data_IF_871289135273
#
_entry.id   IF_871289135273
#
_cell.length_a   1.000
_cell.length_b   1.000
_cell.length_c   1.000
_cell.angle_alpha   90.00
_cell.angle_beta   90.00
_cell.angle_gamma   90.00
#
_symmetry.space_group_name_H-M   'P 1'
#
loop_
_entity.id
_entity.type
_entity.pdbx_description
1 polymer ?
#
# COMPACT_ATOMS: atom_id res chain seq x y z
N UNK A 1 -0.82 65.46 -49.23
CA UNK A 1 -0.08 65.19 -47.73
C UNK A 1 -0.99 65.41 -46.64
N UNK A 2 -1.95 64.08 -45.91
CA UNK A 2 -2.22 63.98 -45.00
C UNK A 2 -2.74 63.01 -44.17
N UNK A 3 -1.72 63.22 -43.05
CA UNK A 3 -1.90 61.71 -42.34
C UNK A 3 -1.94 62.06 -40.74
N UNK A 4 -2.99 61.33 -40.76
CA UNK A 4 -3.77 61.49 -39.30
C UNK A 4 -3.07 60.76 -38.31
N UNK A 5 -2.52 61.08 -37.54
CA UNK A 5 -2.21 60.39 -36.41
C UNK A 5 -2.92 59.88 -35.29
N UNK A 6 -3.66 58.97 -35.13
CA UNK A 6 -4.61 58.53 -34.43
C UNK A 6 -3.95 58.06 -32.82
N UNK A 7 -4.38 58.78 -31.89
CA UNK A 7 -3.42 57.97 -30.54
C UNK A 7 -4.28 56.97 -30.13
N UNK A 8 -3.51 56.06 -30.04
CA UNK A 8 -4.19 54.74 -29.44
C UNK A 8 -4.37 55.07 -28.03
N UNK A 9 -5.06 55.24 -26.94
CA UNK A 9 -5.27 55.22 -25.54
C UNK A 9 -5.14 53.69 -25.51
N UNK A 10 -3.94 53.87 -24.48
CA UNK A 10 -3.94 52.66 -23.79
C UNK A 10 -4.94 52.31 -22.54
N UNK A 11 -5.67 51.73 -22.69
CA UNK A 11 -6.58 51.09 -21.07
C UNK A 11 -5.55 50.59 -20.42
N UNK A 12 -5.24 51.20 -18.98
CA UNK A 12 -4.54 51.08 -18.07
C UNK A 12 -4.91 49.72 -17.49
N UNK A 13 -4.57 48.55 -17.52
CA UNK A 13 -4.35 46.90 -16.95
C UNK A 13 -5.23 47.20 -15.50
N UNK A 14 -6.29 46.67 -14.79
CA UNK A 14 -6.68 46.64 -13.40
C UNK A 14 -5.20 46.52 -12.69
N UNK A 15 -5.19 47.06 -11.92
CA UNK A 15 -3.89 47.02 -10.79
C UNK A 15 -4.40 45.44 -9.80
N UNK A 16 -3.92 44.47 -9.87
CA UNK A 16 -4.47 42.81 -9.10
C UNK A 16 -3.53 43.64 -7.72
N UNK A 17 -4.82 44.34 -6.85
CA UNK A 17 -4.24 44.34 -5.56
C UNK A 17 -3.73 43.18 -5.22
N UNK A 18 -1.83 43.37 -4.57
CA UNK A 18 -0.73 42.86 -3.80
C UNK A 18 -1.85 42.71 -2.52
N UNK A 19 -2.52 41.64 -2.75
CA UNK A 19 -3.40 41.71 -1.33
C UNK A 19 -2.22 41.19 0.14
N UNK A 20 -0.98 40.06 -0.43
CA UNK A 20 -0.29 39.46 0.22
C UNK A 20 1.17 39.94 -0.78
N UNK A 21 2.30 39.87 0.15
CA UNK A 21 3.50 39.65 -0.62
C UNK A 21 4.21 38.12 -1.52
N UNK A 22 4.40 38.07 -2.47
CA UNK A 22 4.78 36.99 -2.87
C UNK A 22 5.35 35.95 -2.34
N UNK A 23 6.12 36.30 -0.95
CA UNK A 23 6.83 35.48 0.23
C UNK A 23 5.56 34.74 0.72
N UNK A 24 4.75 35.19 1.14
CA UNK A 24 3.79 34.66 2.11
C UNK A 24 2.95 33.73 1.52
N UNK A 25 2.66 33.86 0.09
CA UNK A 25 1.44 32.78 -1.06
C UNK A 25 2.94 31.76 -1.04
N UNK A 26 3.74 31.76 -1.63
CA UNK A 26 5.11 30.94 -1.87
C UNK A 26 5.22 30.17 -0.78
N UNK A 27 5.34 30.97 0.61
CA UNK A 27 5.49 29.84 1.96
C UNK A 27 4.48 29.21 2.32
N UNK A 28 3.27 29.67 2.04
CA UNK A 28 1.88 29.07 2.56
C UNK A 28 1.70 27.75 1.71
N UNK A 29 1.64 28.00 0.09
CA UNK A 29 2.27 26.97 -0.68
C UNK A 29 2.93 25.82 0.04
N UNK A 30 4.43 26.00 0.05
CA UNK A 30 5.79 25.19 -0.06
C UNK A 30 4.97 24.46 1.63
N UNK A 31 4.64 25.32 2.52
CA UNK A 31 4.34 24.43 3.80
C UNK A 31 3.01 23.47 3.77
N UNK A 32 2.17 24.15 2.57
CA UNK A 32 0.75 22.84 2.67
C UNK A 32 1.66 22.03 1.57
N UNK A 33 2.06 21.94 0.82
CA UNK A 33 3.17 20.62 -0.08
C UNK A 33 3.42 19.59 0.70
N UNK A 34 4.46 20.78 1.66
CA UNK A 34 5.77 20.04 2.62
C UNK A 34 4.91 18.99 3.79
N UNK A 35 3.45 19.68 4.74
CA UNK A 35 2.54 18.92 5.42
C UNK A 35 1.67 18.00 4.83
N UNK A 36 1.20 18.03 3.67
CA UNK A 36 0.58 16.88 2.73
C UNK A 36 1.55 15.76 2.75
N UNK A 37 2.83 15.94 1.96
CA UNK A 37 4.16 15.24 2.27
C UNK A 37 4.39 14.39 3.74
N UNK A 38 4.22 15.41 4.32
CA UNK A 38 4.68 14.81 5.78
C UNK A 38 3.71 13.58 6.47
N UNK A 39 2.50 14.16 6.35
CA UNK A 39 1.28 13.34 6.65
C UNK A 39 1.11 12.42 5.68
N UNK A 40 1.20 12.18 4.56
CA UNK A 40 1.52 11.00 3.77
C UNK A 40 2.45 9.91 3.67
N UNK A 41 3.51 11.00 4.16
CA UNK A 41 4.72 9.95 5.09
C UNK A 41 4.76 9.42 5.79
N UNK A 42 3.62 10.11 6.98
CA UNK A 42 4.03 9.45 8.39
C UNK A 42 3.03 7.94 8.36
N UNK A 43 2.10 7.57 7.44
CA UNK A 43 1.38 6.51 7.21
C UNK A 43 2.16 5.42 6.85
N UNK A 44 3.32 5.20 5.82
CA UNK A 44 4.14 3.99 5.66
C UNK A 44 4.62 3.48 7.14
N UNK A 45 4.60 2.47 7.94
CA UNK A 45 5.38 1.78 9.22
C UNK A 45 6.42 1.91 8.70
N UNK A 46 7.63 1.91 9.54
CA UNK A 46 9.13 1.94 9.42
C UNK A 46 9.44 0.60 8.61
N UNK A 47 8.40 -0.86 8.66
CA UNK A 47 8.88 -1.73 7.82
C UNK A 47 8.91 -1.00 6.20
N UNK A 48 8.55 -0.70 6.14
CA UNK A 48 8.76 -0.31 4.52
C UNK A 48 9.76 0.84 4.34
N UNK A 49 10.78 0.60 4.75
CA UNK A 49 11.87 2.12 4.42
C UNK A 49 12.66 1.57 3.59
N UNK A 50 13.05 0.15 4.06
CA UNK A 50 13.56 -0.21 2.87
C UNK A 50 13.18 -0.40 1.64
N UNK A 51 12.17 -0.85 1.19
CA UNK A 51 11.52 -0.53 -0.32
C UNK A 51 11.49 0.75 -0.86
N UNK A 52 11.08 1.96 -0.02
CA UNK A 52 11.55 2.90 -0.58
C UNK A 52 12.67 3.63 -0.76
N UNK A 53 13.79 3.41 -0.01
CA UNK A 53 14.62 3.74 -0.17
C UNK A 53 15.14 2.86 -1.59
N UNK A 54 14.72 1.53 -2.07
CA UNK A 54 15.29 0.83 -3.28
C UNK A 54 14.50 1.56 -4.47
N UNK A 55 13.53 2.54 -4.32
CA UNK A 55 12.93 3.07 -5.42
C UNK A 55 13.61 4.68 -5.39
N UNK A 56 13.42 5.16 -4.41
CA UNK A 56 14.72 6.31 -4.66
C UNK A 56 15.81 6.30 -5.24
N UNK A 57 16.82 5.26 -4.59
CA UNK A 57 17.89 4.71 -5.20
C UNK A 57 17.84 4.37 -7.22
N UNK A 58 16.80 3.70 -7.32
CA UNK A 58 16.75 3.00 -8.17
C UNK A 58 15.04 3.47 -9.14
N UNK A 59 15.14 4.65 -9.40
CA UNK A 59 13.90 5.86 -9.46
C UNK A 59 13.64 4.96 -11.49
N UNK A 60 14.03 4.07 -11.78
CA UNK A 60 13.56 3.81 -13.55
C UNK A 60 13.11 1.78 -13.21
N UNK A 61 13.59 1.52 -11.94
CA UNK A 61 13.33 -0.37 -12.25
C UNK A 61 12.00 -0.39 -11.51
N UNK A 62 11.56 -1.12 -12.41
CA UNK A 62 10.37 -2.20 -12.63
C UNK A 62 10.16 -2.82 -11.72
N UNK A 63 11.18 -3.61 -10.84
CA UNK A 63 11.03 -4.34 -10.38
C UNK A 63 11.10 -4.26 -8.83
N UNK A 64 11.83 -2.89 -8.63
CA UNK A 64 11.21 -2.25 -7.13
C UNK A 64 10.13 -1.69 -6.78
N UNK A 65 9.63 -0.99 -7.50
CA UNK A 65 7.99 -0.66 -7.97
C UNK A 65 7.44 -1.71 -7.35
N UNK A 66 7.43 -2.34 -8.56
CA UNK A 66 6.47 -4.04 -8.22
C UNK A 66 6.81 -4.37 -6.95
N UNK A 67 7.85 -5.01 -6.48
CA UNK A 67 8.30 -5.10 -5.20
C UNK A 67 7.79 -4.35 -3.92
N UNK A 68 7.83 -2.90 -3.91
CA UNK A 68 7.21 -2.53 -3.05
C UNK A 68 5.44 -2.37 -3.01
N UNK A 69 5.02 -2.68 -4.10
CA UNK A 69 3.30 -2.98 -4.27
C UNK A 69 3.49 -3.88 -3.88
N UNK A 70 3.89 -5.08 -3.89
CA UNK A 70 3.56 -6.20 -3.29
C UNK A 70 3.43 -6.34 -1.53
N UNK A 71 4.64 -5.71 -1.47
CA UNK A 71 4.87 -5.36 0.61
C UNK A 71 3.79 -4.59 0.74
N UNK A 72 3.42 -3.56 0.43
CA UNK A 72 1.88 -2.47 0.60
C UNK A 72 0.73 -3.66 0.71
N UNK A 73 0.54 -4.11 -0.40
CA UNK A 73 -0.41 -5.18 -0.76
C UNK A 73 -0.39 -6.58 0.54
N UNK A 74 0.97 -6.81 0.91
CA UNK A 74 0.54 -7.91 1.73
C UNK A 74 0.64 -7.20 3.47
N UNK A 75 0.58 -5.88 3.28
CA UNK A 75 0.44 -5.14 5.00
C UNK A 75 -1.12 -4.53 4.91
N UNK A 76 -2.16 -4.94 3.85
CA UNK A 76 -2.95 -4.72 3.31
C UNK A 76 -2.98 -2.82 3.12
N UNK A 77 -2.16 -2.51 2.28
CA UNK A 77 -2.41 -1.08 2.52
C UNK A 77 -2.35 -1.10 0.65
N UNK A 78 -3.50 -1.63 0.18
CA UNK A 78 -4.42 -1.95 -1.43
C UNK A 78 -4.18 -0.43 -2.20
N UNK A 79 -4.08 0.22 -1.51
CA UNK A 79 -4.54 1.89 -2.15
C UNK A 79 -3.25 2.46 -2.60
N UNK A 80 -2.24 1.99 -1.45
CA UNK A 80 -0.89 2.18 -1.74
C UNK A 80 0.01 1.57 -2.53
N UNK A 81 -0.09 0.27 -2.65
CA UNK A 81 0.27 -0.81 -3.82
C UNK A 81 -0.14 -0.64 -4.99
N UNK A 82 -1.40 -0.58 -5.52
CA UNK A 82 -2.01 0.17 -6.30
C UNK A 82 -1.41 1.00 -7.36
N UNK A 83 -0.80 1.77 -6.77
CA UNK A 83 0.31 3.44 -6.85
C UNK A 83 1.21 3.11 -7.50
N UNK A 84 2.03 2.09 -6.64
CA UNK A 84 3.15 1.74 -6.63
C UNK A 84 3.28 0.66 -8.36
N UNK A 85 2.37 -0.22 -8.73
CA UNK A 85 2.33 -0.85 -9.38
C UNK A 85 1.74 -0.46 -10.98
N UNK A 86 1.25 0.49 -10.86
CA UNK A 86 0.78 2.13 -11.76
C UNK A 86 1.74 2.59 -12.24
N UNK A 87 2.82 2.76 -11.05
CA UNK A 87 3.85 3.45 -11.85
C UNK A 87 4.68 2.46 -12.45
N UNK A 88 4.88 0.93 -12.48
CA UNK A 88 5.83 0.10 -13.30
C UNK A 88 5.19 -0.43 -14.22
N UNK A 89 3.55 -0.18 -14.43
CA UNK A 89 3.24 -0.82 -15.82
C UNK A 89 3.37 0.38 -16.95
N UNK A 90 2.50 1.74 -16.24
CA UNK A 90 2.48 2.92 -17.13
C UNK A 90 3.12 3.71 -17.09
N UNK A 91 4.22 4.05 -16.20
CA UNK A 91 5.37 4.84 -16.34
C UNK A 91 6.47 4.31 -16.83
N UNK A 92 7.00 2.84 -16.48
CA UNK A 92 7.96 2.04 -17.15
C UNK A 92 7.77 1.05 -17.79
N UNK A 93 6.87 1.01 -18.14
CA UNK A 93 6.95 0.51 -19.34
C UNK A 93 6.66 -1.36 -19.07
N UNK A 94 6.01 -2.13 -17.79
CA UNK A 94 6.65 -3.21 -17.37
C UNK A 94 5.82 -4.15 -18.37
N UNK A 95 6.27 -5.70 -18.84
CA UNK A 95 5.43 -6.30 -19.73
C UNK A 95 4.09 -6.80 -19.10
N UNK A 96 3.62 -6.83 -17.55
CA UNK A 96 2.87 -7.26 -17.35
C UNK A 96 1.80 -5.96 -17.02
N UNK A 97 0.43 -6.83 -17.04
CA UNK A 97 -0.25 -5.25 -17.09
C UNK A 97 -1.18 -4.93 -15.30
N UNK A 98 -1.11 -3.92 -15.21
CA UNK A 98 -1.78 -4.07 -13.82
C UNK A 98 -2.89 -4.78 -13.53
N UNK A 99 -4.02 -4.74 -14.33
CA UNK A 99 -5.64 -5.32 -14.53
C UNK A 99 -4.54 -6.90 -13.75
N UNK A 100 -4.29 -7.77 -14.44
CA UNK A 100 -3.48 -8.85 -14.58
C UNK A 100 -3.13 -8.84 -12.69
N UNK A 101 -2.43 -7.88 -12.52
CA UNK A 101 -1.62 -7.93 -11.38
C UNK A 101 -3.13 -8.01 -10.26
N UNK A 102 -3.79 -7.26 -10.37
CA UNK A 102 -4.34 -7.10 -9.44
C UNK A 102 -5.80 -7.85 -9.48
N UNK A 103 -6.15 -8.77 -10.55
CA UNK A 103 -6.81 -9.97 -11.06
C UNK A 103 -6.18 -11.45 -9.73
N UNK A 104 -4.82 -11.38 -9.61
CA UNK A 104 -3.89 -12.29 -9.18
C UNK A 104 -4.37 -11.96 -7.71
N UNK A 105 -4.15 -10.85 -7.44
CA UNK A 105 -4.63 -10.70 -5.79
C UNK A 105 -5.43 -10.88 -5.50
N UNK A 106 -7.10 -10.46 -6.18
CA UNK A 106 -8.55 -10.58 -5.63
C UNK A 106 -8.90 -11.93 -5.91
N UNK A 107 -8.09 -13.05 -6.62
CA UNK A 107 -8.20 -14.03 -6.49
C UNK A 107 -7.57 -15.27 -5.61
N UNK A 108 -6.68 -14.60 -5.11
CA UNK A 108 -5.82 -15.38 -4.06
C UNK A 108 -6.41 -15.19 -2.95
N UNK A 109 -7.10 -13.74 -2.67
CA UNK A 109 -7.87 -13.29 -1.50
C UNK A 109 -9.10 -14.12 -1.78
N UNK A 110 -9.51 -14.68 -2.61
CA UNK A 110 -11.01 -14.99 -2.99
C UNK A 110 -10.87 -16.89 -2.12
N UNK A 111 -9.77 -17.39 -2.74
CA UNK A 111 -9.21 -18.59 -2.52
C UNK A 111 -8.99 -18.58 -0.84
N UNK A 112 -7.99 -17.93 -0.40
CA UNK A 112 -7.99 -17.88 1.13
C UNK A 112 -9.71 -18.07 2.06
N UNK A 113 -9.60 -16.87 1.61
CA UNK A 113 -11.36 -16.99 2.16
C UNK A 113 -12.21 -17.82 2.07
N UNK A 114 -12.10 -18.67 1.29
CA UNK A 114 -12.99 -20.03 1.10
C UNK A 114 -12.46 -20.79 2.16
N UNK A 115 -10.76 -21.19 2.24
CA UNK A 115 -10.22 -21.82 3.43
C UNK A 115 -10.80 -21.07 4.33
N UNK A 116 -10.24 -20.32 4.71
CA UNK A 116 -10.45 -19.91 6.45
C UNK A 116 -12.16 -20.22 6.44
N UNK A 117 -13.19 -19.73 5.63
CA UNK A 117 -14.42 -20.02 5.60
C UNK A 117 -14.77 -22.24 6.54
N UNK A 118 -14.00 -22.67 5.27
CA UNK A 118 -13.93 -23.96 5.24
C UNK A 118 -13.54 -24.58 6.60
N UNK A 119 -12.04 -24.27 7.31
CA UNK A 119 -11.60 -24.48 8.49
C UNK A 119 -12.03 -23.82 9.58
N UNK A 120 -12.79 -22.99 9.74
CA UNK A 120 -13.89 -22.18 10.56
C UNK A 120 -14.58 -23.16 11.27
N UNK A 121 -15.41 -24.07 10.01
CA UNK A 121 -16.36 -24.66 10.35
C UNK A 121 -16.02 -26.10 10.60
N UNK A 122 -14.63 -26.26 10.36
CA UNK A 122 -14.10 -27.83 10.62
C UNK A 122 -13.82 -27.13 12.52
N UNK A 123 -13.49 -26.36 12.64
CA UNK A 123 -12.44 -26.42 13.96
C UNK A 123 -13.83 -25.61 15.35
N UNK A 124 -14.90 -25.40 14.56
CA UNK A 124 -16.28 -25.64 15.59
C UNK A 124 -16.54 -26.79 15.67
N UNK A 125 -16.54 -27.48 14.93
CA UNK A 125 -17.19 -28.70 15.11
C UNK A 125 -16.08 -29.96 15.49
N UNK A 126 -15.17 -29.86 15.49
CA UNK A 126 -13.80 -30.79 15.95
C UNK A 126 -13.00 -29.21 17.10
N UNK A 127 -12.96 -29.19 18.30
CA UNK A 127 -12.51 -27.94 19.09
C UNK A 127 -11.12 -28.80 18.96
N UNK A 128 -10.96 -29.61 19.10
CA UNK A 128 -9.74 -30.38 19.59
C UNK A 128 -8.89 -30.80 18.58
N UNK A 129 -9.12 -30.82 17.06
CA UNK A 129 -8.10 -30.96 16.00
C UNK A 129 -7.50 -29.75 15.36
N UNK A 130 -6.31 -29.84 16.27
CA UNK A 130 -5.18 -28.81 16.05
C UNK A 130 -4.54 -28.29 14.64
N UNK A 131 -4.49 -29.17 14.25
CA UNK A 131 -4.39 -29.17 12.35
C UNK A 131 -5.14 -28.20 11.67
N UNK A 132 -6.43 -28.16 12.20
CA UNK A 132 -7.84 -27.28 11.58
C UNK A 132 -7.78 -25.68 12.21
N UNK A 133 -6.64 -25.82 13.40
CA UNK A 133 -5.90 -24.28 14.22
C UNK A 133 -4.85 -23.70 13.61
N UNK A 134 -4.27 -24.75 12.86
CA UNK A 134 -3.06 -24.45 11.90
C UNK A 134 -3.30 -24.12 10.69
N UNK A 135 -4.39 -24.86 10.03
CA UNK A 135 -4.66 -24.17 8.96
C UNK A 135 -5.69 -22.76 8.74
N UNK A 136 -6.18 -22.56 9.87
CA UNK A 136 -6.69 -21.36 10.09
C UNK A 136 -5.84 -20.04 10.43
N UNK A 137 -4.91 -20.49 10.94
CA UNK A 137 -3.76 -19.35 11.38
C UNK A 137 -3.57 -19.23 9.82
N UNK A 138 -2.60 -19.90 8.96
CA UNK A 138 -2.62 -19.82 7.82
C UNK A 138 -3.20 -19.13 6.49
N UNK A 139 -4.92 -19.54 6.24
CA UNK A 139 -5.73 -18.94 5.52
C UNK A 139 -5.64 -17.07 6.37
N UNK A 140 -6.08 -17.40 7.80
CA UNK A 140 -5.70 -15.96 8.05
C UNK A 140 -4.78 -15.17 8.05
N UNK A 141 -3.58 -15.89 8.38
CA UNK A 141 -1.96 -15.20 7.65
C UNK A 141 -1.92 -14.36 6.31
N UNK A 142 -2.69 -15.40 5.14
CA UNK A 142 -2.47 -15.17 3.81
C UNK A 142 -3.87 -13.76 3.98
N UNK A 143 -4.73 -13.69 4.65
CA UNK A 143 -6.01 -12.98 4.44
C UNK A 143 -5.07 -11.56 5.63
N UNK A 144 -4.15 -11.89 5.73
CA UNK A 144 -3.43 -10.11 6.21
C UNK A 144 -3.91 -9.95 7.41
N UNK A 145 -4.73 -10.85 8.25
CA UNK A 145 -5.46 -11.10 9.31
C UNK A 145 -4.33 -11.60 10.73
N UNK A 146 -3.02 -10.62 10.73
CA UNK A 146 -2.05 -11.31 11.67
C UNK A 146 -2.79 -11.15 13.06
N UNK A 147 -3.83 -10.81 13.51
CA UNK A 147 -4.15 -10.89 14.82
C UNK A 147 -5.00 -12.42 15.04
N UNK A 148 -5.53 -12.69 14.27
CA UNK A 148 -6.20 -13.73 14.15
C UNK A 148 -5.28 -14.82 14.01
N UNK A 149 -4.22 -14.78 12.94
CA UNK A 149 -3.40 -15.90 13.00
C UNK A 149 -2.52 -16.34 14.12
N UNK A 150 -2.36 -15.04 14.73
CA UNK A 150 -1.65 -15.48 16.16
C UNK A 150 -2.60 -16.01 17.20
N UNK A 151 -3.84 -15.65 17.37
CA UNK A 151 -4.72 -15.80 18.21
C UNK A 151 -4.95 -17.70 17.80
N UNK A 152 -5.26 -17.98 16.23
CA UNK A 152 -5.16 -19.33 15.80
C UNK A 152 -3.92 -20.65 16.16
N UNK A 153 -2.92 -19.89 15.94
CA UNK A 153 -1.40 -20.49 16.46
C UNK A 153 -1.03 -20.86 17.50
N UNK A 154 -1.86 -20.05 18.64
CA UNK A 154 -1.41 -20.05 20.27
C UNK A 154 -2.67 -21.29 20.37
N UNK A 155 -4.22 -21.43 19.62
CA UNK A 155 -4.83 -22.17 19.96
C UNK A 155 -4.24 -23.82 19.76
N UNK A 156 -3.62 -23.45 18.17
CA UNK A 156 -2.87 -24.60 18.06
C UNK A 156 -1.70 -25.22 19.40
N UNK A 157 -0.95 -24.53 19.40
CA UNK A 157 0.20 -25.09 20.53
C UNK A 157 -0.51 -25.34 21.82
N UNK A 158 -1.60 -24.67 22.38
CA UNK A 158 -2.26 -25.47 23.46
C UNK A 158 -2.79 -26.82 23.42
N UNK A 159 -2.88 -26.74 22.04
CA UNK A 159 -3.59 -28.16 22.01
C UNK A 159 -2.30 -29.31 21.79
N UNK A 160 -0.95 -28.89 21.04
CA UNK A 160 -0.41 -29.64 21.02
C UNK A 160 1.16 -28.79 21.63
N UNK A 161 1.55 -28.58 22.22
CA UNK A 161 3.07 -27.55 22.70
C UNK A 161 4.24 -28.03 22.41
N UNK A 162 4.29 -29.28 22.10
CA UNK A 162 5.54 -29.52 21.35
C UNK A 162 5.58 -30.44 20.11
N UNK A 163 4.92 -29.50 19.26
CA UNK A 163 4.67 -30.25 17.62
C UNK A 163 5.58 -29.24 17.12
N UNK A 164 6.78 -29.68 16.40
CA UNK A 164 7.53 -29.10 15.42
C UNK A 164 7.04 -28.42 14.15
N UNK A 165 5.76 -28.98 13.92
CA UNK A 165 5.27 -28.36 12.70
C UNK A 165 4.24 -26.55 13.24
N UNK A 166 4.25 -26.69 14.18
CA UNK A 166 3.40 -25.28 14.72
C UNK A 166 4.80 -23.92 15.13
N UNK A 167 5.76 -25.26 15.86
CA UNK A 167 6.63 -23.83 16.00
C UNK A 167 7.27 -23.96 14.20
N UNK A 168 7.61 -24.00 13.63
CA UNK A 168 8.37 -23.96 12.58
C UNK A 168 7.40 -22.76 11.27
N UNK A 169 5.75 -23.01 11.34
CA UNK A 169 4.95 -22.11 10.86
C UNK A 169 5.09 -20.52 11.32
N UNK A 170 4.99 -20.62 12.60
CA UNK A 170 4.86 -19.45 13.39
C UNK A 170 6.35 -18.76 13.13
N UNK A 171 7.42 -19.33 12.89
CA UNK A 171 8.71 -18.98 12.89
C UNK A 171 8.48 -18.49 11.26
N UNK A 172 7.57 -19.13 10.64
CA UNK A 172 7.77 -18.63 8.72
C UNK A 172 6.94 -17.69 8.85
N UNK A 173 5.67 -17.42 9.34
CA UNK A 173 4.98 -16.09 9.68
C UNK A 173 6.15 -14.83 10.52
N UNK A 174 6.55 -15.04 10.77
CA UNK A 174 7.17 -13.93 12.11
C UNK A 174 6.01 -13.96 12.98
N UNK A 175 5.28 -14.33 13.71
CA UNK A 175 4.13 -14.36 14.61
C UNK A 175 4.48 -15.36 16.12
#
# INVERSE_FOLDING_TARGET
>A
MHSILTRIKVKLFPHIFRIFPSRIFFSLIFVAFFGVNIITSSYLPQSYDNYRKEVLHNPFSINSYIRFGQVLYAQGNSAAAEKQIMVATNVLGAQTEFQQIVSDWEYASSANERAYNYWKQITSQYPEYRDGYVQLAQASYDLKRLDEAKKYLHQANKLDPNNTLIARVQKEMGL
#
